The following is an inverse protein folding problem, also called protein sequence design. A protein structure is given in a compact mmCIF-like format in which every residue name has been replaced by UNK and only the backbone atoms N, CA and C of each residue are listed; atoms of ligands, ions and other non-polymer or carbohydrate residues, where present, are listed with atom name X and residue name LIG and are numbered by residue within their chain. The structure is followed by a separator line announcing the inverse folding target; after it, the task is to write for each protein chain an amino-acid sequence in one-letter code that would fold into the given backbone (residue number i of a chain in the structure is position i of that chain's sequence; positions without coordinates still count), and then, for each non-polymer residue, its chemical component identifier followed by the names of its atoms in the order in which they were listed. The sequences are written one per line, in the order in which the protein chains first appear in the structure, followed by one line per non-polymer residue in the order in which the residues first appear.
data_IF_365143009543
#
_entry.id   IF_365143009543
#
_cell.length_a   1.000
_cell.length_b   1.000
_cell.length_c   1.000
_cell.angle_alpha   90.00
_cell.angle_beta   90.00
_cell.angle_gamma   90.00
#
_symmetry.space_group_name_H-M   'P 1'
#
loop_
_entity.id
_entity.type
_entity.pdbx_description
1 polymer ?
#
# COMPACT_ATOMS: atom_id res chain seq x y z
N UNK A 1 -8.66 9.56 21.14
CA UNK A 1 -8.61 7.68 21.43
C UNK A 1 -10.27 8.01 22.17
N UNK A 2 -11.37 7.55 22.09
CA UNK A 2 -12.39 6.80 22.67
C UNK A 2 -11.85 5.34 23.24
N UNK A 3 -11.56 5.36 24.22
CA UNK A 3 -11.60 3.94 24.38
C UNK A 3 -12.77 3.06 24.23
N UNK A 4 -12.99 2.32 22.90
CA UNK A 4 -13.67 1.39 22.37
C UNK A 4 -14.14 0.63 23.34
N UNK A 5 -15.46 0.00 22.90
CA UNK A 5 -15.57 -0.93 23.67
C UNK A 5 -15.07 -2.05 23.56
N UNK A 6 -14.56 -2.85 24.03
CA UNK A 6 -13.21 -4.29 23.39
C UNK A 6 -14.30 -5.51 22.58
N UNK A 7 -15.71 -5.69 23.18
CA UNK A 7 -16.87 -6.09 22.56
C UNK A 7 -16.88 -5.54 21.15
N UNK A 8 -16.95 -4.25 20.85
CA UNK A 8 -17.59 -3.56 19.46
C UNK A 8 -15.93 -3.89 18.84
N UNK A 9 -14.84 -3.25 19.10
CA UNK A 9 -13.47 -3.56 18.38
C UNK A 9 -13.37 -4.97 18.19
N UNK A 10 -13.61 -6.29 18.86
CA UNK A 10 -13.26 -7.26 18.19
C UNK A 10 -14.53 -7.61 17.27
N UNK A 11 -15.85 -7.36 17.32
CA UNK A 11 -16.63 -7.24 16.22
C UNK A 11 -16.44 -6.84 14.84
N UNK A 12 -16.40 -5.59 14.92
CA UNK A 12 -15.50 -4.86 13.93
C UNK A 12 -14.35 -5.49 12.97
N UNK A 13 -13.08 -6.11 13.75
CA UNK A 13 -12.53 -7.22 13.11
C UNK A 13 -12.67 -8.10 13.27
N UNK A 14 -13.41 -8.92 13.72
CA UNK A 14 -14.26 -10.28 13.69
C UNK A 14 -14.89 -10.11 12.02
N UNK A 15 -15.77 -8.72 12.01
CA UNK A 15 -16.63 -8.56 10.79
C UNK A 15 -15.47 -8.37 9.36
N UNK A 16 -14.84 -7.57 9.47
CA UNK A 16 -13.63 -7.08 8.43
C UNK A 16 -12.99 -8.60 8.22
N UNK A 17 -12.68 -9.51 9.14
CA UNK A 17 -12.07 -10.66 8.86
C UNK A 17 -12.73 -11.76 8.01
N UNK A 18 -14.02 -11.68 8.62
CA UNK A 18 -15.16 -12.83 7.76
C UNK A 18 -15.45 -12.23 6.59
N UNK A 19 -15.29 -10.97 6.28
CA UNK A 19 -15.09 -10.29 4.30
C UNK A 19 -14.02 -10.51 4.12
N UNK A 20 -13.06 -10.72 4.21
CA UNK A 20 -11.61 -10.94 3.63
C UNK A 20 -11.71 -12.36 3.04
N UNK A 21 -11.79 -13.51 4.10
CA UNK A 21 -11.58 -14.96 4.30
C UNK A 21 -12.60 -15.62 4.04
N UNK A 22 -13.92 -15.60 4.25
CA UNK A 22 -14.89 -15.83 3.90
C UNK A 22 -15.63 -15.94 2.69
N UNK A 23 -14.87 -14.46 2.13
CA UNK A 23 -15.74 -14.15 0.86
C UNK A 23 -16.73 -13.73 0.85
N UNK A 24 -17.21 -13.09 1.73
CA UNK A 24 -18.09 -11.94 2.39
C UNK A 24 -18.83 -10.72 1.24
N UNK A 25 -19.89 -10.39 1.11
CA UNK A 25 -20.21 -9.57 0.08
C UNK A 25 -19.66 -8.09 -0.27
N UNK A 26 -18.88 -8.17 0.84
CA UNK A 26 -18.28 -6.35 0.74
C UNK A 26 -17.92 -6.18 -0.44
N UNK A 27 -18.25 -5.57 -1.24
CA UNK A 27 -18.37 -4.55 -2.34
C UNK A 27 -17.07 -4.44 -2.59
N UNK A 28 -16.26 -3.61 -1.61
CA UNK A 28 -14.73 -3.18 -1.55
C UNK A 28 -14.12 -4.42 -2.28
N UNK A 29 -14.07 -5.60 -1.30
CA UNK A 29 -12.76 -6.39 -1.66
C UNK A 29 -13.34 -7.39 -2.86
N UNK A 30 -14.72 -7.59 -3.33
CA UNK A 30 -15.61 -8.13 -4.21
C UNK A 30 -14.74 -7.66 -5.44
N UNK A 31 -13.91 -6.47 -5.64
CA UNK A 31 -13.75 -5.84 -7.17
C UNK A 31 -12.41 -6.30 -6.74
N UNK A 32 -11.92 -6.74 -6.39
CA UNK A 32 -10.09 -7.49 -6.03
C UNK A 32 -10.08 -8.97 -6.10
N UNK A 33 -11.00 -9.18 -5.97
CA UNK A 33 -10.98 -11.18 -5.76
C UNK A 33 -11.40 -11.50 -7.16
N UNK A 34 -11.90 -10.69 -8.13
CA UNK A 34 -12.04 -10.88 -9.61
C UNK A 34 -10.88 -10.81 -10.17
N UNK A 35 -10.15 -10.06 -9.70
CA UNK A 35 -8.79 -9.16 -10.76
C UNK A 35 -7.71 -10.20 -10.38
N UNK A 36 -7.68 -11.59 -9.33
CA UNK A 36 -6.55 -12.37 -9.04
C UNK A 36 -6.99 -13.92 -9.70
N UNK A 37 -6.28 -14.45 -10.36
CA UNK A 37 -6.44 -15.38 -10.75
C UNK A 37 -6.33 -16.03 -9.63
N UNK A 38 -7.12 -17.49 -9.52
CA UNK A 38 -7.36 -18.60 -8.73
C UNK A 38 -6.49 -18.92 -8.09
N UNK A 39 -5.42 -19.42 -8.42
CA UNK A 39 -4.31 -19.81 -8.27
C UNK A 39 -3.65 -18.91 -6.87
N UNK A 40 -3.92 -17.65 -7.07
CA UNK A 40 -2.87 -16.64 -6.47
C UNK A 40 -3.64 -16.07 -5.34
N UNK A 41 -4.93 -16.51 -5.40
CA UNK A 41 -5.77 -15.89 -4.25
C UNK A 41 -5.62 -16.35 -2.89
N UNK A 42 -4.88 -16.92 -2.59
CA UNK A 42 -3.96 -17.56 -0.79
C UNK A 42 -3.03 -16.79 -1.01
N UNK A 43 -2.31 -16.14 -1.70
CA UNK A 43 -0.91 -15.61 -1.49
C UNK A 43 -1.35 -14.10 -1.61
N UNK A 44 -3.01 -13.33 -1.46
CA UNK A 44 -2.82 -11.78 -1.50
C UNK A 44 -3.47 -11.64 -0.13
N UNK A 45 -2.14 -10.43 0.32
CA UNK A 45 -2.79 -9.96 1.57
C UNK A 45 -3.22 -8.53 1.23
N UNK A 46 -4.13 -8.47 2.11
CA UNK A 46 -3.92 -6.97 2.20
C UNK A 46 -4.18 -5.95 3.10
N UNK A 47 -3.56 -4.99 2.74
CA UNK A 47 -2.95 -3.83 4.01
C UNK A 47 -3.48 -2.28 4.04
N UNK A 48 -3.70 -1.57 4.94
CA UNK A 48 -3.88 0.06 4.83
C UNK A 48 -2.39 0.20 5.32
N UNK A 49 -2.01 0.99 4.74
CA UNK A 49 -0.22 1.86 4.50
C UNK A 49 -0.47 2.40 6.08
N UNK A 50 -1.73 3.07 6.73
CA UNK A 50 -1.73 3.96 7.73
C UNK A 50 -3.07 3.33 8.71
N UNK A 51 -2.55 2.53 9.83
CA UNK A 51 -3.16 1.63 10.65
C UNK A 51 -4.20 2.36 11.97
N UNK A 52 -4.15 3.73 11.26
CA UNK A 52 -5.34 4.40 12.03
C UNK A 52 -6.84 4.34 11.15
N UNK A 53 -7.76 4.71 11.84
CA UNK A 53 -9.27 4.69 10.79
C UNK A 53 -9.44 6.45 10.44
N UNK A 54 -9.11 6.40 9.37
CA UNK A 54 -9.68 7.55 8.65
C UNK A 54 -10.25 7.37 7.69
N UNK A 55 -12.01 7.99 7.24
CA UNK A 55 -12.67 8.06 6.24
C UNK A 55 -11.79 9.35 5.01
N UNK A 56 -11.52 10.18 5.64
CA UNK A 56 -11.43 11.28 4.69
C UNK A 56 -9.89 11.48 4.73
N UNK A 57 -9.13 10.99 3.10
CA UNK A 57 -7.61 11.47 2.75
C UNK A 57 -7.18 13.01 3.41
N UNK A 58 -8.13 13.65 3.16
CA UNK A 58 -8.30 15.00 3.06
C UNK A 58 -7.36 15.22 4.35
N UNK A 59 -7.42 14.68 5.53
CA UNK A 59 -7.68 14.80 7.07
C UNK A 59 -6.02 14.19 7.25
N UNK A 60 -5.64 13.14 6.56
CA UNK A 60 -4.82 12.49 6.17
C UNK A 60 -3.44 13.59 6.28
N UNK A 61 -3.60 14.49 4.99
CA UNK A 61 -2.84 15.74 4.64
C UNK A 61 -2.69 16.77 5.63
N UNK A 62 -4.15 16.90 6.56
CA UNK A 62 -4.43 18.14 7.75
C UNK A 62 -3.14 17.46 8.53
N UNK A 63 -3.03 16.48 8.67
CA UNK A 63 -2.12 15.59 9.60
C UNK A 63 -0.97 15.81 9.22
N UNK A 64 -0.29 16.08 8.39
CA UNK A 64 0.78 16.04 7.85
C UNK A 64 1.46 18.36 7.51
N UNK A 65 0.40 18.61 8.18
CA UNK A 65 1.07 19.90 8.47
C UNK A 65 1.19 19.96 10.21
N UNK A 66 0.38 19.52 10.73
CA UNK A 66 0.70 19.50 12.41
C UNK A 66 1.55 18.93 12.61
N UNK A 67 2.36 18.96 13.54
CA UNK A 67 3.52 18.50 13.79
C UNK A 67 3.53 17.22 14.70
N UNK A 68 2.80 17.49 15.43
CA UNK A 68 2.12 16.08 16.02
C UNK A 68 1.12 14.91 15.05
N UNK A 69 0.77 15.40 14.45
CA UNK A 69 0.10 14.76 13.02
C UNK A 69 0.72 14.22 12.29
N UNK A 70 2.02 14.70 11.63
CA UNK A 70 3.45 14.26 11.32
C UNK A 70 3.80 13.39 11.68
N UNK A 71 4.36 13.43 13.30
CA UNK A 71 4.74 12.58 13.91
C UNK A 71 4.01 11.43 13.81
N UNK A 72 2.25 11.43 13.93
CA UNK A 72 1.49 10.08 13.85
C UNK A 72 2.02 9.13 12.60
N UNK A 73 1.51 10.13 11.35
CA UNK A 73 1.66 9.74 9.80
C UNK A 73 3.19 9.12 9.91
N UNK A 74 4.10 9.94 10.23
CA UNK A 74 5.55 9.08 10.04
C UNK A 74 5.68 7.59 11.01
N UNK A 75 5.13 7.89 12.02
CA UNK A 75 5.30 6.60 13.24
C UNK A 75 4.32 5.15 12.49
N UNK A 76 2.90 5.59 11.62
CA UNK A 76 2.72 4.36 11.53
C UNK A 76 3.28 3.75 10.02
N UNK A 77 3.90 4.89 9.26
CA UNK A 77 4.17 4.61 8.11
C UNK A 77 5.99 3.50 8.58
N UNK A 78 6.81 4.36 9.57
CA UNK A 78 7.98 3.26 10.13
C UNK A 78 7.46 2.26 10.06
N UNK A 79 6.17 1.90 10.92
CA UNK A 79 5.94 0.43 11.39
C UNK A 79 5.31 -0.19 10.23
N UNK A 80 4.42 0.18 9.20
CA UNK A 80 4.08 -0.38 7.75
C UNK A 80 4.98 -1.01 7.09
N UNK A 81 6.30 -0.30 6.85
CA UNK A 81 7.88 -0.77 6.20
C UNK A 81 8.11 -1.51 6.81
N UNK A 82 8.54 -1.75 7.97
CA UNK A 82 8.97 -2.45 9.26
C UNK A 82 8.08 -4.12 8.71
N UNK A 83 6.81 -4.26 8.70
CA UNK A 83 6.42 -4.99 8.67
C UNK A 83 6.48 -5.75 7.16
N UNK A 84 6.27 -4.80 6.20
CA UNK A 84 6.52 -5.13 4.53
C UNK A 84 7.74 -5.67 4.48
N UNK A 85 8.72 -5.30 4.97
CA UNK A 85 10.55 -5.66 4.74
C UNK A 85 10.51 -6.75 5.51
N UNK A 86 9.99 -7.32 6.50
CA UNK A 86 10.24 -8.26 7.51
C UNK A 86 9.75 -9.08 7.82
N UNK A 87 8.35 -9.18 7.57
CA UNK A 87 7.27 -10.21 7.27
C UNK A 87 6.64 -10.92 6.28
N UNK A 88 6.04 -9.76 5.33
CA UNK A 88 5.48 -10.08 3.96
C UNK A 88 6.35 -10.13 3.10
N UNK A 89 7.01 -9.06 2.82
CA UNK A 89 8.42 -9.23 1.93
C UNK A 89 7.54 -9.85 0.45
N UNK A 90 6.80 -9.10 -0.07
CA UNK A 90 5.98 -9.67 -1.69
C UNK A 90 6.61 -9.35 -2.37
N UNK A 91 6.67 -10.31 -3.57
CA UNK A 91 7.21 -10.51 -4.73
C UNK A 91 6.58 -9.36 -5.76
N UNK A 92 5.40 -9.03 -5.46
CA UNK A 92 4.59 -7.97 -5.90
C UNK A 92 3.58 -7.29 -5.24
N UNK A 93 3.70 -6.32 -5.46
CA UNK A 93 2.92 -4.85 -4.74
C UNK A 93 2.29 -4.06 -5.35
N UNK A 94 0.97 -4.09 -5.15
CA UNK A 94 -0.29 -2.71 -5.63
C UNK A 94 -0.81 -2.17 -4.70
N UNK A 95 -0.41 -0.78 -4.85
CA UNK A 95 -0.89 0.38 -4.00
C UNK A 95 -1.68 0.96 -5.07
N UNK A 96 -2.93 1.01 -4.64
CA UNK A 96 -4.08 1.18 -4.81
C UNK A 96 -5.15 3.15 -5.22
N UNK A 97 -4.01 3.32 -4.83
CA UNK A 97 -4.50 5.51 -4.18
C UNK A 97 -3.36 5.82 -4.85
N UNK A 98 -3.67 7.12 -6.06
CA UNK A 98 -2.90 7.85 -6.16
C UNK A 98 -2.21 8.21 -5.09
N UNK A 99 -3.20 9.08 -4.27
CA UNK A 99 -2.80 10.17 -3.40
C UNK A 99 -1.48 9.73 -2.24
N UNK A 100 -1.50 8.07 -1.96
CA UNK A 100 -0.41 7.32 -0.82
C UNK A 100 0.56 7.23 -1.59
N UNK A 101 1.58 7.30 -3.04
CA UNK A 101 2.21 7.06 -3.66
C UNK A 101 3.99 7.90 -3.54
N UNK A 102 3.49 8.81 -2.92
CA UNK A 102 4.32 9.81 -2.34
C UNK A 102 4.92 9.11 -0.72
N UNK A 103 4.18 8.86 -0.34
CA UNK A 103 4.56 7.13 1.25
C UNK A 103 5.22 6.46 0.62
N UNK A 104 5.03 5.86 -0.74
CA UNK A 104 6.02 4.91 -0.53
C UNK A 104 7.75 5.68 -1.39
N UNK A 105 7.38 6.80 -1.51
CA UNK A 105 8.56 7.68 -2.05
C UNK A 105 8.48 8.07 -3.65
N UNK A 106 7.31 7.45 -4.37
CA UNK A 106 7.12 8.15 -5.69
C UNK A 106 7.10 9.50 -5.92
N UNK A 107 8.15 9.85 -6.51
CA UNK A 107 8.24 11.03 -7.28
C UNK A 107 8.61 12.02 -6.16
N UNK A 108 9.52 11.45 -5.08
CA UNK A 108 10.02 11.99 -3.65
C UNK A 108 11.15 13.23 -4.24
N UNK A 109 10.64 14.73 -4.25
CA UNK A 109 11.80 15.25 -4.17
C UNK A 109 13.00 15.79 -2.78
N UNK A 110 14.13 15.80 -3.02
CA UNK A 110 14.45 16.40 -1.90
C UNK A 110 14.78 17.39 -0.82
N UNK A 111 13.57 18.37 -1.73
CA UNK A 111 12.94 19.29 -0.35
C UNK A 111 11.54 18.87 0.25
N UNK A 112 10.70 17.61 -0.40
CA UNK A 112 10.06 17.30 0.33
C UNK A 112 9.92 15.91 0.98
N UNK A 113 8.78 15.32 2.22
CA UNK A 113 9.07 14.44 2.73
C UNK A 113 9.38 13.28 1.98
N UNK A 114 10.63 12.62 2.44
CA UNK A 114 10.69 11.34 1.78
C UNK A 114 10.04 10.15 2.10
N UNK A 115 9.16 9.84 3.31
CA UNK A 115 8.40 9.13 3.86
C UNK A 115 9.25 7.66 3.78
N UNK A 116 8.98 6.50 2.95
CA UNK A 116 9.51 5.16 3.38
C UNK A 116 10.30 5.14 2.24
N UNK A 117 10.56 6.09 1.60
CA UNK A 117 12.19 6.42 0.60
C UNK A 117 12.18 5.38 -0.14
N UNK A 118 11.30 4.25 -0.89
CA UNK A 118 11.71 3.42 -1.90
C UNK A 118 11.85 4.10 -2.97
N UNK A 119 13.11 3.77 -3.83
CA UNK A 119 13.99 4.10 -5.05
C UNK A 119 13.35 3.09 -6.55
N UNK A 120 12.60 3.47 -7.21
CA UNK A 120 12.01 3.27 -8.07
C UNK A 120 12.36 2.89 -9.83
N UNK A 121 12.62 1.92 -10.22
CA UNK A 121 12.81 1.80 -11.55
C UNK A 121 11.60 2.21 -12.23
N UNK A 122 11.00 2.50 -13.39
CA UNK A 122 10.23 2.65 -14.33
C UNK A 122 10.28 1.51 -15.21
N UNK A 123 9.40 0.51 -15.58
CA UNK A 123 9.22 -0.59 -16.16
C UNK A 123 8.19 -0.35 -17.79
N UNK A 124 6.75 0.08 -17.27
CA UNK A 124 6.22 0.81 -18.12
C UNK A 124 4.93 1.58 -17.85
N UNK A 125 4.27 1.86 -18.43
CA UNK A 125 3.25 2.92 -18.04
C UNK A 125 1.98 2.47 -18.71
N UNK A 126 1.42 1.58 -17.99
CA UNK A 126 -0.42 1.24 -18.17
C UNK A 126 -1.66 2.03 -17.97
N UNK A 127 -2.80 1.72 -18.81
CA UNK A 127 -3.80 2.64 -18.37
C UNK A 127 -4.53 2.74 -16.88
N UNK A 128 -4.04 1.66 -16.35
CA UNK A 128 -4.46 2.04 -15.09
C UNK A 128 -3.32 2.25 -13.74
N UNK A 129 -2.01 2.81 -14.58
CA UNK A 129 -0.90 3.24 -14.01
C UNK A 129 0.31 3.33 -14.22
N UNK A 130 1.37 3.06 -13.01
CA UNK A 130 2.75 3.38 -13.84
C UNK A 130 3.24 1.66 -12.91
N UNK A 131 3.63 0.86 -14.02
CA UNK A 131 4.64 -0.13 -13.42
C UNK A 131 6.01 -0.33 -12.87
N UNK A 132 5.96 -0.49 -12.23
CA UNK A 132 7.96 -0.12 -11.57
C UNK A 132 8.78 -0.90 -10.97
N UNK A 133 9.60 -1.10 -10.64
CA UNK A 133 10.40 -1.88 -9.45
C UNK A 133 11.42 -1.65 -8.33
N UNK A 134 11.52 -1.97 -7.53
CA UNK A 134 12.15 -1.51 -6.49
C UNK A 134 13.46 -1.37 -6.47
N UNK A 135 14.50 -0.72 -6.68
CA UNK A 135 16.03 -0.64 -6.76
C UNK A 135 16.67 -0.70 -5.46
N UNK A 136 16.01 0.42 -4.48
CA UNK A 136 16.64 0.41 -3.07
C UNK A 136 15.98 1.14 -2.46
N UNK A 137 16.67 1.87 -1.42
CA UNK A 137 16.18 3.12 -0.57
C UNK A 137 16.93 4.39 -1.10
N UNK A 138 16.16 5.52 -0.88
CA UNK A 138 16.77 7.06 -1.16
C UNK A 138 17.49 7.26 0.22
N UNK A 139 18.46 7.58 -0.20
CA UNK A 139 19.88 7.80 1.14
C UNK A 139 19.48 9.25 1.42
N UNK A 140 18.54 9.25 2.62
CA UNK A 140 17.98 10.57 3.12
C UNK A 140 17.47 10.65 4.58
N UNK A 141 18.34 11.57 5.40
CA UNK A 141 18.06 11.21 6.98
C UNK A 141 16.64 11.37 6.75
N UNK A 142 15.66 11.82 6.22
CA UNK A 142 13.83 12.21 6.37
C UNK A 142 13.04 10.80 6.20
N UNK A 143 13.72 9.72 5.46
CA UNK A 143 13.13 8.80 5.56
C UNK A 143 12.41 8.45 7.01
N UNK A 144 11.51 7.97 6.95
CA UNK A 144 10.62 7.15 8.22
C UNK A 144 11.53 6.14 9.31
N UNK A 145 12.48 5.34 8.41
CA UNK A 145 13.69 4.25 9.06
C UNK A 145 14.88 4.25 8.82
N UNK A 146 15.36 5.45 8.40
CA UNK A 146 16.61 6.04 8.04
C UNK A 146 17.86 5.45 8.97
N UNK A 147 17.36 5.45 10.09
CA UNK A 147 18.14 4.98 11.81
C UNK A 147 18.41 3.55 11.62
N UNK A 148 17.61 3.00 10.98
CA UNK A 148 17.50 1.20 11.19
C UNK A 148 17.03 0.15 10.12
N UNK A 149 16.64 1.11 8.93
CA UNK A 149 16.54 0.16 7.31
C UNK A 149 17.31 1.02 6.42
N UNK A 150 19.09 0.53 6.62
CA UNK A 150 19.68 1.24 5.67
C UNK A 150 19.65 0.42 4.17
N UNK A 151 19.41 -0.99 4.14
CA UNK A 151 19.05 -1.59 2.74
C UNK A 151 17.51 -2.06 2.74
N UNK A 152 16.92 -1.81 1.52
CA UNK A 152 15.70 -3.08 1.23
C UNK A 152 15.62 -4.33 1.23
N UNK A 153 14.93 -5.01 1.71
CA UNK A 153 15.00 -6.56 1.70
C UNK A 153 14.14 -6.96 0.02
N UNK A 154 13.37 -5.91 -0.12
CA UNK A 154 12.23 -6.07 -1.38
C UNK A 154 13.23 -5.55 -2.71
N UNK A 155 14.21 -5.42 -2.72
CA UNK A 155 15.10 -5.01 -3.77
C UNK A 155 14.34 -6.04 -4.82
N UNK A 156 14.08 -5.50 -6.09
CA UNK A 156 13.69 -6.67 -7.46
C UNK A 156 12.15 -6.93 -7.16
N UNK A 157 11.34 -6.58 -6.00
CA UNK A 157 9.73 -6.11 -5.75
C UNK A 157 9.41 -5.46 -7.08
N UNK A 158 8.28 -6.22 -7.58
CA UNK A 158 7.21 -5.35 -8.68
C UNK A 158 6.20 -4.91 -8.26
N UNK A 159 6.24 -3.44 -8.33
CA UNK A 159 5.27 -2.51 -7.84
C UNK A 159 4.33 -2.09 -9.30
N UNK A 160 3.09 -2.33 -8.86
CA UNK A 160 2.20 -1.28 -9.65
C UNK A 160 0.97 -0.30 -9.31
N UNK A 161 1.38 0.72 -9.33
CA UNK A 161 0.88 2.16 -9.06
C UNK A 161 -0.56 2.42 -9.81
N UNK A 162 -1.64 2.31 -8.73
CA UNK A 162 -2.62 2.61 -9.30
C UNK A 162 -4.00 3.74 -8.86
N UNK A 163 -4.72 4.44 -9.52
CA UNK A 163 -5.46 5.32 -9.00
C UNK A 163 -6.65 4.50 -8.13
N UNK A 164 -7.54 4.96 -7.67
CA UNK A 164 -8.49 4.36 -6.34
C UNK A 164 -9.61 4.10 -7.14
N UNK A 165 -9.78 2.71 -7.14
CA UNK A 165 -10.51 2.06 -7.96
C UNK A 165 -12.18 1.96 -8.30
N UNK A 166 -12.64 2.58 -7.11
CA UNK A 166 -14.03 3.09 -7.31
C UNK A 166 -14.68 4.51 -7.84
N UNK A 167 -13.39 5.05 -7.99
CA UNK A 167 -13.63 6.48 -9.24
C UNK A 167 -13.28 6.23 -10.67
N UNK A 168 -12.47 5.18 -11.24
CA UNK A 168 -12.18 5.06 -12.37
C UNK A 168 -12.95 4.28 -13.57
N UNK A 169 -12.57 5.11 -14.76
CA UNK A 169 -13.20 4.42 -15.44
C UNK A 169 -12.53 2.82 -15.99
N UNK A 170 -13.67 1.93 -16.06
CA UNK A 170 -13.75 0.77 -16.28
C UNK A 170 -12.17 0.27 -17.37
N UNK A 171 -11.82 0.92 -18.18
CA UNK A 171 -10.59 0.70 -18.78
C UNK A 171 -9.57 1.24 -18.55
N UNK A 172 -9.35 2.39 -16.76
CA UNK A 172 -8.29 2.55 -16.67
C UNK A 172 -7.76 1.30 -15.39
N UNK A 173 -8.81 0.74 -15.35
CA UNK A 173 -8.67 -0.94 -13.88
C UNK A 173 -7.63 -1.51 -14.59
N UNK A 174 -6.72 -2.14 -13.47
CA UNK A 174 -6.20 -3.35 -13.86
C UNK A 174 -7.22 -4.72 -14.42
N UNK A 175 -6.67 -5.51 -15.07
CA UNK A 175 -7.67 -6.90 -15.66
C UNK A 175 -6.90 -7.94 -15.12
N UNK A 176 -7.12 -9.12 -15.38
CA UNK A 176 -7.07 -10.19 -14.88
C UNK A 176 -6.17 -10.83 -15.42
N UNK A 177 -5.74 -10.58 -16.79
CA UNK A 177 -4.98 -11.18 -17.81
C UNK A 177 -3.83 -10.14 -17.34
N UNK A 178 -4.05 -8.91 -16.84
CA UNK A 178 -2.62 -7.94 -16.40
C UNK A 178 -2.31 -8.96 -15.51
N UNK A 179 -2.76 -9.00 -14.47
CA UNK A 179 -2.40 -9.47 -13.02
C UNK A 179 -1.89 -10.89 -13.21
N UNK A 180 -2.28 -11.69 -14.11
CA UNK A 180 -1.65 -12.75 -14.46
C UNK A 180 -0.22 -13.03 -15.38
N UNK A 181 0.11 -11.55 -15.94
CA UNK A 181 1.42 -11.37 -16.50
C UNK A 181 1.72 -10.88 -15.67
N UNK A 182 2.08 -9.96 -14.31
CA UNK A 182 2.55 -9.42 -13.55
C UNK A 182 2.93 -10.63 -12.79
N UNK A 183 2.03 -11.25 -12.22
CA UNK A 183 2.30 -12.93 -11.18
C UNK A 183 3.51 -13.65 -12.28
N UNK A 184 3.22 -14.09 -13.27
CA UNK A 184 3.86 -14.62 -14.20
C UNK A 184 5.62 -14.00 -14.25
N UNK A 185 5.79 -12.86 -14.20
CA UNK A 185 6.93 -12.02 -14.02
C UNK A 185 7.88 -12.59 -12.92
N UNK A 186 6.99 -12.96 -11.38
CA UNK A 186 7.66 -13.28 -10.49
C UNK A 186 8.13 -14.81 -10.26
N UNK A 187 7.63 -15.72 -10.63
CA UNK A 187 7.64 -17.17 -10.93
C UNK A 187 9.50 -17.12 -11.52
#
# INVERSE_FOLDING_TARGET
FRQGDPARENSVCEYEYQGIVEGGEDRYFLAFDKLFPGAYKQEVAYMDLLNFRETDQNTVWKFCKDPKGLELVAGNLRLSQLFIEQVVRPRLIMVKNKGSWCFWGKEAKADENIWMGYRFEHLESLPCGDFCRITGLIDHPDRVNHDCLLETNLKGTLVLFTSHFQYQASDKLPTPELLARLCGMIE
#
